data_IF_701786178804
#
_entry.id   IF_701786178804
#
_cell.length_a   1.000
_cell.length_b   1.000
_cell.length_c   1.000
_cell.angle_alpha   90.00
_cell.angle_beta   90.00
_cell.angle_gamma   90.00
#
_symmetry.space_group_name_H-M   'P 1'
#
loop_
_entity.id
_entity.type
_entity.pdbx_description
1 polymer ?
#
# COMPACT_ATOMS: atom_id res chain seq x y z
N UNK A 1 8.74 -32.25 11.79
CA UNK A 1 9.97 -32.14 11.53
C UNK A 1 10.65 -30.48 12.16
N UNK A 2 11.07 -30.47 12.83
CA UNK A 2 11.00 -29.52 13.56
C UNK A 2 12.35 -28.34 13.01
N UNK A 3 11.77 -27.40 11.78
CA UNK A 3 12.64 -26.59 11.28
C UNK A 3 12.64 -24.61 12.47
N UNK A 4 13.83 -24.37 12.17
CA UNK A 4 14.11 -23.72 13.23
C UNK A 4 13.59 -21.96 12.35
N UNK A 5 12.43 -21.24 13.62
CA UNK A 5 11.75 -20.35 13.04
C UNK A 5 12.34 -18.69 13.36
N UNK A 6 13.56 -18.19 12.36
CA UNK A 6 14.21 -17.49 12.18
C UNK A 6 15.17 -16.84 11.31
N UNK A 7 15.21 -15.72 11.50
CA UNK A 7 15.88 -15.02 9.68
C UNK A 7 17.67 -15.24 9.59
N UNK A 8 17.74 -16.15 8.44
CA UNK A 8 18.96 -16.35 8.17
C UNK A 8 20.24 -15.29 8.16
N UNK A 9 20.23 -14.64 9.65
CA UNK A 9 21.80 -14.01 9.77
C UNK A 9 22.86 -13.81 9.10
N UNK A 10 23.53 -14.91 8.11
CA UNK A 10 24.29 -14.89 7.12
C UNK A 10 24.36 -14.15 5.90
N UNK A 11 22.99 -14.45 5.26
CA UNK A 11 21.99 -13.69 4.24
C UNK A 11 22.03 -12.70 4.88
N UNK A 12 21.30 -11.77 5.53
CA UNK A 12 21.10 -10.45 5.81
C UNK A 12 22.50 -9.94 5.96
N UNK A 13 23.58 -10.42 6.51
CA UNK A 13 24.77 -9.90 6.49
C UNK A 13 25.39 -9.68 5.16
N UNK A 14 25.18 -10.16 4.58
CA UNK A 14 25.41 -10.38 2.96
C UNK A 14 25.59 -9.47 2.15
N UNK A 15 23.48 -9.54 2.78
CA UNK A 15 22.66 -8.15 2.00
C UNK A 15 23.67 -6.38 2.17
N UNK A 16 23.73 -6.52 3.18
CA UNK A 16 23.85 -5.46 4.05
C UNK A 16 25.72 -5.26 3.57
N UNK A 17 26.54 -5.96 3.30
CA UNK A 17 27.60 -6.14 2.78
C UNK A 17 27.46 -5.60 1.03
N UNK A 18 26.64 -5.90 0.82
CA UNK A 18 26.34 -5.53 -0.99
C UNK A 18 25.76 -3.71 -1.16
N UNK A 19 24.91 -3.57 0.14
CA UNK A 19 24.63 -2.41 0.16
C UNK A 19 25.42 -1.43 0.98
N UNK A 20 26.63 -1.28 1.55
CA UNK A 20 27.50 -0.56 1.42
C UNK A 20 28.59 -0.52 0.64
N UNK A 21 28.70 -1.77 -0.23
CA UNK A 21 29.50 -1.86 -1.86
C UNK A 21 28.52 -0.90 -2.43
N UNK A 22 27.71 -1.00 -2.92
CA UNK A 22 26.62 -0.01 -3.72
C UNK A 22 26.92 1.42 -3.13
N UNK A 23 26.69 1.87 -2.14
CA UNK A 23 26.66 3.10 -1.19
C UNK A 23 28.11 3.41 -1.59
N UNK A 24 29.16 2.58 -1.58
CA UNK A 24 30.63 3.39 -1.33
C UNK A 24 30.87 4.02 -3.11
N UNK A 25 30.12 3.03 -3.90
CA UNK A 25 29.65 2.97 -5.30
C UNK A 25 29.63 4.30 -5.66
N UNK A 26 28.51 4.64 -5.60
CA UNK A 26 27.63 6.04 -6.11
C UNK A 26 28.37 6.81 -5.37
N UNK A 27 29.21 7.44 -4.22
CA UNK A 27 29.73 8.11 -3.84
C UNK A 27 30.86 8.53 -4.32
N UNK A 28 31.67 7.64 -4.83
CA UNK A 28 32.85 7.22 -5.63
C UNK A 28 32.50 7.19 -7.45
N UNK A 29 31.04 7.47 -7.61
CA UNK A 29 31.09 8.23 -8.90
C UNK A 29 29.97 9.49 -9.30
N UNK A 30 29.56 10.26 -8.06
CA UNK A 30 29.45 11.07 -7.41
C UNK A 30 30.04 12.30 -7.34
N UNK A 31 31.38 11.83 -6.94
CA UNK A 31 33.07 12.81 -6.43
C UNK A 31 33.42 12.89 -8.26
N UNK A 32 33.49 11.88 -8.97
CA UNK A 32 33.96 11.79 -10.37
C UNK A 32 32.89 12.79 -11.25
N UNK A 33 31.58 12.62 -11.15
CA UNK A 33 30.71 13.56 -11.62
C UNK A 33 30.76 14.93 -11.25
N UNK A 34 30.97 15.14 -10.51
CA UNK A 34 31.27 16.74 -9.57
C UNK A 34 32.69 17.01 -10.12
N UNK A 35 33.74 16.41 -10.68
CA UNK A 35 35.05 16.90 -10.62
C UNK A 35 34.98 17.28 -12.51
N UNK A 36 34.06 15.91 -12.31
CA UNK A 36 33.68 16.03 -14.38
C UNK A 36 32.99 18.17 -14.74
N UNK A 37 32.23 17.86 -13.94
CA UNK A 37 31.38 19.26 -13.87
C UNK A 37 32.18 20.46 -13.45
N UNK A 38 32.96 20.13 -12.79
CA UNK A 38 33.66 21.61 -12.86
C UNK A 38 35.20 21.97 -13.45
N UNK A 39 35.69 20.55 -14.05
CA UNK A 39 36.50 21.14 -15.02
C UNK A 39 36.00 21.16 -16.40
N UNK A 40 35.51 20.53 -16.96
CA UNK A 40 35.08 21.18 -18.16
C UNK A 40 34.84 22.51 -18.61
N UNK A 41 35.96 22.89 -19.80
CA UNK A 41 35.71 24.39 -20.09
C UNK A 41 34.40 24.83 -21.25
N UNK A 42 33.24 24.83 -20.35
CA UNK A 42 32.62 25.41 -20.75
C UNK A 42 31.63 26.66 -19.46
N UNK A 43 31.45 27.87 -20.54
CA UNK A 43 31.06 28.74 -19.70
C UNK A 43 29.80 29.35 -20.87
N UNK A 44 29.06 29.94 -20.06
CA UNK A 44 27.97 30.95 -20.23
C UNK A 44 26.21 30.24 -19.52
N UNK A 45 25.72 31.15 -19.58
CA UNK A 45 24.06 31.10 -18.97
C UNK A 45 23.93 30.00 -18.65
N UNK A 46 23.81 28.94 -19.50
CA UNK A 46 23.32 27.36 -19.59
C UNK A 46 24.28 26.24 -19.42
N UNK A 47 25.88 26.95 -18.88
CA UNK A 47 27.14 26.02 -18.33
C UNK A 47 26.71 26.51 -16.63
N UNK A 48 25.97 27.50 -16.12
CA UNK A 48 26.23 28.32 -15.19
C UNK A 48 24.79 27.28 -14.53
N UNK A 49 23.41 27.61 -15.10
CA UNK A 49 22.48 26.96 -14.91
C UNK A 49 22.68 25.33 -14.77
N UNK A 50 23.48 24.64 -15.82
CA UNK A 50 23.59 23.19 -15.23
C UNK A 50 24.36 23.33 -14.30
N UNK A 51 25.15 24.10 -13.56
CA UNK A 51 26.52 23.78 -12.22
C UNK A 51 25.43 24.04 -11.26
N UNK A 52 24.54 25.04 -11.70
CA UNK A 52 23.59 24.72 -10.48
C UNK A 52 22.37 24.08 -9.88
N UNK A 53 21.73 23.08 -11.45
CA UNK A 53 21.34 22.10 -10.97
C UNK A 53 21.94 21.10 -10.57
N UNK A 54 23.01 20.88 -10.82
CA UNK A 54 24.04 19.46 -10.78
C UNK A 54 23.93 20.02 -8.89
N UNK A 55 24.13 21.09 -8.28
CA UNK A 55 25.13 21.20 -7.20
C UNK A 55 23.68 21.51 -6.08
N UNK A 56 22.50 21.86 -6.49
CA UNK A 56 21.13 22.34 -5.64
C UNK A 56 20.18 21.05 -5.62
N UNK A 57 20.43 20.07 -6.56
CA UNK A 57 19.44 18.84 -6.84
C UNK A 57 20.09 17.81 -7.29
N UNK A 58 20.79 17.09 -8.40
CA UNK A 58 21.35 16.41 -9.05
C UNK A 58 22.54 15.86 -7.73
N UNK A 59 23.67 16.20 -7.36
CA UNK A 59 24.51 16.00 -6.20
C UNK A 59 23.76 15.90 -4.78
N UNK A 60 23.07 16.42 -3.91
CA UNK A 60 22.39 16.05 -3.26
C UNK A 60 21.11 14.52 -3.45
N UNK A 61 20.33 15.00 -3.92
CA UNK A 61 20.02 13.49 -4.33
C UNK A 61 20.95 11.88 -4.69
N UNK A 62 21.67 12.44 -5.71
CA UNK A 62 22.92 11.04 -4.86
C UNK A 62 23.71 10.65 -3.63
N UNK A 63 23.87 11.78 -2.77
CA UNK A 63 24.27 11.28 -2.01
C UNK A 63 23.55 10.84 -0.71
N UNK A 64 21.77 11.70 -0.65
CA UNK A 64 20.78 10.94 -0.08
C UNK A 64 20.62 9.37 -0.13
N UNK A 65 20.87 9.24 -1.61
CA UNK A 65 20.97 7.57 -2.20
C UNK A 65 22.25 6.57 -1.56
N UNK A 66 23.11 7.35 -1.46
CA UNK A 66 24.27 6.78 -0.68
C UNK A 66 23.85 6.67 0.61
N UNK A 67 23.54 7.30 1.26
CA UNK A 67 22.54 7.44 2.81
C UNK A 67 21.85 6.19 3.11
N UNK A 68 20.71 6.46 2.13
CA UNK A 68 19.60 5.31 2.22
C UNK A 68 20.21 3.99 2.35
N UNK A 69 21.07 3.64 1.53
CA UNK A 69 21.65 2.48 1.65
C UNK A 69 22.56 2.07 2.68
N UNK A 70 23.54 3.19 3.07
CA UNK A 70 24.17 2.58 4.28
C UNK A 70 23.43 2.62 5.55
N UNK A 71 21.77 3.08 5.93
CA UNK A 71 21.49 2.96 6.89
C UNK A 71 20.43 1.73 6.67
N UNK A 72 19.88 1.25 5.65
CA UNK A 72 19.88 -0.24 4.98
C UNK A 72 20.76 -1.11 5.61
N UNK A 73 21.90 -1.10 4.90
CA UNK A 73 23.17 -2.07 5.71
C UNK A 73 23.28 -2.14 7.43
N UNK A 74 23.16 -0.89 7.52
CA UNK A 74 23.23 -1.42 9.39
C UNK A 74 21.86 -1.56 10.26
N UNK A 75 20.61 -1.15 9.39
CA UNK A 75 19.40 -2.15 9.64
C UNK A 75 19.74 -3.74 9.34
N UNK A 76 20.04 -4.32 8.28
CA UNK A 76 20.73 -5.51 8.56
C UNK A 76 21.63 -6.21 9.15
N UNK A 77 22.51 -5.36 9.41
CA UNK A 77 23.52 -5.93 10.63
C UNK A 77 22.82 -6.08 12.04
N UNK A 78 21.75 -5.03 12.17
CA UNK A 78 21.21 -5.00 13.64
C UNK A 78 20.49 -6.22 13.64
N UNK A 79 19.17 -6.77 12.83
CA UNK A 79 18.87 -7.49 12.92
C UNK A 79 19.43 -9.14 12.24
N UNK A 80 20.56 -8.97 12.13
CA UNK A 80 21.06 -10.36 12.25
C UNK A 80 22.05 -10.01 13.30
N UNK A 81 22.05 -9.47 14.60
CA UNK A 81 22.29 -9.22 15.70
C UNK A 81 21.86 -9.81 16.80
N UNK A 82 20.55 -9.22 16.48
CA UNK A 82 19.30 -9.60 17.48
C UNK A 82 19.02 -10.72 17.56
N UNK A 83 18.75 -11.42 15.71
CA UNK A 83 18.45 -12.53 16.16
C UNK A 83 19.43 -13.55 16.34
N UNK A 84 20.43 -13.68 16.08
CA UNK A 84 21.79 -14.21 16.95
C UNK A 84 21.75 -14.73 18.30
N UNK A 85 21.31 -12.83 18.87
CA UNK A 85 21.47 -12.93 20.13
C UNK A 85 19.63 -13.69 20.78
N UNK A 86 18.60 -13.79 20.37
CA UNK A 86 17.56 -14.40 20.49
C UNK A 86 17.76 -15.57 20.26
N UNK A 87 18.80 -16.01 19.44
CA UNK A 87 18.87 -17.60 18.93
C UNK A 87 20.45 -18.22 19.79
N UNK A 88 20.89 -17.28 20.42
CA UNK A 88 22.06 -17.89 21.84
C UNK A 88 21.41 -18.63 22.84
N UNK A 89 21.59 -19.60 22.79
CA UNK A 89 21.36 -20.57 23.95
C UNK A 89 21.49 -19.99 25.80
N UNK A 90 20.16 -20.35 26.42
CA UNK A 90 20.56 -20.01 27.21
C UNK A 90 21.41 -20.33 28.27
N UNK A 91 22.68 -19.66 29.19
CA UNK A 91 23.54 -20.80 29.67
C UNK A 91 23.24 -21.21 31.37
N UNK A 92 22.54 -22.60 31.20
CA UNK A 92 22.06 -23.35 32.62
C UNK A 92 22.93 -23.10 33.80
N UNK A 93 23.13 -21.94 34.30
CA UNK A 93 24.05 -21.86 35.48
C UNK A 93 23.56 -21.62 36.62
N UNK A 94 23.13 -23.20 37.10
CA UNK A 94 22.97 -23.86 38.71
C UNK A 94 24.41 -23.36 39.62
N UNK A 95 24.20 -22.80 40.32
CA UNK A 95 25.43 -22.32 41.58
C UNK A 95 25.23 -21.43 42.32
N UNK A 96 24.27 -21.20 42.87
CA UNK A 96 23.96 -20.88 44.80
C UNK A 96 25.19 -20.04 45.42
N UNK A 97 24.07 -18.79 45.69
CA UNK A 97 24.90 -17.96 46.79
C UNK A 97 24.05 -16.57 46.90
N UNK A 98 24.26 -16.36 48.77
CA UNK A 98 22.75 -15.36 49.40
C UNK A 98 23.34 -14.40 48.91
N UNK A 99 23.09 -13.12 48.96
CA UNK A 99 22.34 -12.74 50.35
C UNK A 99 21.52 -11.54 50.78
N UNK A 100 20.52 -10.71 50.96
CA UNK A 100 19.83 -9.70 51.33
C UNK A 100 18.77 -8.90 50.87
N UNK A 101 17.80 -8.83 51.17
CA UNK A 101 17.15 -7.65 50.51
C UNK A 101 16.91 -6.09 51.69
N UNK A 102 15.39 -5.82 51.89
CA UNK A 102 14.46 -5.74 51.35
C UNK A 102 13.12 -4.66 51.10
N UNK A 103 12.35 -4.81 50.54
CA UNK A 103 11.39 -3.97 50.15
C UNK A 103 10.49 -3.35 49.52
N UNK A 104 9.14 -3.65 48.87
CA UNK A 104 8.34 -4.00 50.00
C UNK A 104 6.72 -3.16 49.50
N UNK A 105 5.83 -3.80 49.61
CA UNK A 105 4.66 -3.56 49.35
C UNK A 105 3.50 -4.10 48.41
N UNK A 106 2.96 -5.19 49.08
CA UNK A 106 1.70 -5.51 48.37
C UNK A 106 0.41 -5.18 48.70
N UNK A 107 -0.35 -5.30 48.01
CA UNK A 107 -2.20 -5.46 48.01
C UNK A 107 -2.88 -4.73 46.82
N UNK A 108 -3.78 -5.45 46.13
CA UNK A 108 -4.87 -6.51 46.61
C UNK A 108 -5.61 -7.14 45.82
N UNK A 109 -6.12 -7.96 45.27
CA UNK A 109 -7.24 -8.30 43.87
C UNK A 109 -8.49 -8.37 44.65
N UNK A 110 -9.40 -7.79 43.78
CA UNK A 110 -10.56 -8.27 43.68
C UNK A 110 -11.54 -8.55 42.38
N UNK A 111 -11.96 -9.52 42.31
CA UNK A 111 -12.61 -9.94 40.99
C UNK A 111 -14.12 -9.93 40.63
N UNK A 112 -14.61 -10.14 39.38
CA UNK A 112 -15.92 -10.56 39.03
C UNK A 112 -16.51 -8.88 38.66
N UNK A 113 -16.82 -8.70 37.19
CA UNK A 113 -17.23 -9.45 36.24
C UNK A 113 -18.59 -9.74 35.58
N UNK A 114 -18.77 -9.37 34.57
CA UNK A 114 -18.49 -9.40 33.12
C UNK A 114 -19.74 -9.05 32.62
N UNK A 115 -19.51 -9.37 30.89
CA UNK A 115 -18.61 -9.56 29.51
C UNK A 115 -17.84 -8.76 29.12
N UNK A 116 -16.64 -9.01 28.16
CA UNK A 116 -16.77 -8.63 26.77
C UNK A 116 -16.53 -9.63 26.27
N UNK A 117 -16.73 -9.63 24.77
CA UNK A 117 -16.47 -10.50 23.93
C UNK A 117 -15.37 -9.88 23.35
N UNK A 118 -14.34 -10.65 23.91
CA UNK A 118 -12.84 -10.54 23.07
C UNK A 118 -12.60 -11.79 22.50
N UNK A 119 -12.95 -11.68 21.23
CA UNK A 119 -12.57 -12.84 20.25
C UNK A 119 -10.93 -12.98 20.13
N UNK A 120 -10.69 -14.95 20.10
CA UNK A 120 -9.20 -15.10 20.31
C UNK A 120 -8.26 -14.63 19.13
N UNK A 121 -6.74 -13.74 19.60
CA UNK A 121 -6.50 -14.19 18.51
C UNK A 121 -5.16 -15.49 18.39
N UNK A 122 -5.45 -15.62 16.81
CA UNK A 122 -5.18 -16.79 16.61
C UNK A 122 -3.82 -17.36 17.21
N UNK A 123 -3.25 -18.43 17.65
CA UNK A 123 -2.01 -18.62 17.88
C UNK A 123 -1.57 -19.60 16.66
N UNK A 124 -0.15 -19.19 16.88
CA UNK A 124 0.74 -19.99 15.48
C UNK A 124 0.31 -21.31 15.33
N UNK A 125 -0.51 -21.50 14.51
CA UNK A 125 -1.26 -22.96 13.71
C UNK A 125 -2.34 -23.23 13.21
N UNK A 126 -3.09 -21.68 13.48
CA UNK A 126 -4.27 -21.70 12.98
C UNK A 126 -4.12 -21.05 11.52
N UNK A 127 -4.30 -21.58 10.44
CA UNK A 127 -4.67 -21.01 9.04
C UNK A 127 -5.10 -19.77 9.63
N UNK A 128 -4.37 -18.94 8.24
CA UNK A 128 -5.00 -17.87 7.95
C UNK A 128 -6.21 -17.80 8.25
N UNK A 129 -7.60 -17.09 8.02
CA UNK A 129 -9.13 -16.73 7.76
C UNK A 129 -9.23 -16.79 6.26
N UNK A 130 -9.72 -17.88 5.70
CA UNK A 130 -9.90 -17.29 4.13
C UNK A 130 -10.70 -15.89 3.93
N UNK A 131 -10.96 -15.27 2.98
CA UNK A 131 -11.57 -14.46 2.67
C UNK A 131 -13.10 -14.38 3.06
N UNK A 132 -13.86 -15.71 2.77
CA UNK A 132 -14.49 -15.70 3.36
C UNK A 132 -15.67 -15.60 4.77
N UNK A 133 -14.16 -16.08 5.54
CA UNK A 133 -14.23 -15.66 6.78
C UNK A 133 -13.54 -14.81 7.48
N UNK A 134 -12.92 -13.83 6.96
CA UNK A 134 -13.10 -12.59 6.81
C UNK A 134 -14.16 -11.32 7.22
N UNK A 135 -14.99 -12.01 5.88
CA UNK A 135 -15.66 -11.60 5.44
C UNK A 135 -16.78 -11.97 6.62
N UNK A 136 -17.31 -12.76 6.55
CA UNK A 136 -18.02 -13.13 7.41
C UNK A 136 -18.05 -12.73 9.12
N UNK A 137 -16.70 -12.03 9.63
CA UNK A 137 -16.58 -11.35 10.66
C UNK A 137 -17.13 -9.96 10.32
N UNK A 138 -17.28 -9.71 9.00
CA UNK A 138 -17.51 -8.23 9.10
C UNK A 138 -19.11 -7.67 9.06
N UNK A 139 -19.87 -9.05 8.14
CA UNK A 139 -21.15 -8.45 7.63
C UNK A 139 -21.10 -7.52 6.33
N UNK A 140 -22.55 -8.05 5.57
CA UNK A 140 -22.67 -6.97 4.41
C UNK A 140 -23.33 -5.78 4.47
N UNK A 141 -24.10 -6.30 5.74
CA UNK A 141 -24.82 -4.86 6.14
C UNK A 141 -24.11 -3.61 6.48
N UNK A 142 -22.67 -3.52 6.78
CA UNK A 142 -21.88 -2.54 7.32
C UNK A 142 -21.54 -1.40 6.28
N UNK A 143 -21.59 -1.80 5.03
CA UNK A 143 -21.22 -0.96 3.96
C UNK A 143 -22.07 0.48 3.86
N UNK A 144 -21.94 1.63 3.71
CA UNK A 144 -22.18 2.54 3.65
C UNK A 144 -22.34 2.90 2.24
N UNK A 145 -21.47 2.35 1.17
CA UNK A 145 -22.06 2.62 -0.38
C UNK A 145 -22.34 0.86 -0.94
N UNK A 146 -23.17 0.18 -0.10
CA UNK A 146 -23.96 -1.29 -0.96
C UNK A 146 -23.97 -0.99 -2.30
N UNK A 147 -25.07 0.13 -2.65
CA UNK A 147 -25.14 0.33 -4.29
C UNK A 147 -24.09 -0.17 -5.31
N UNK A 148 -22.69 0.07 -5.28
CA UNK A 148 -21.51 -0.19 -6.08
C UNK A 148 -21.15 -1.34 -6.25
N UNK A 149 -21.89 -2.41 -5.45
CA UNK A 149 -21.62 -4.08 -5.68
C UNK A 149 -20.07 -4.46 -5.50
N UNK A 150 -19.82 -3.60 -4.27
CA UNK A 150 -18.62 -4.37 -3.65
C UNK A 150 -18.85 -5.39 -3.14
N UNK A 151 -18.02 -6.64 -3.48
CA UNK A 151 -18.56 -7.93 -2.47
C UNK A 151 -17.23 -7.90 -1.60
N UNK A 152 -18.19 -8.13 -0.10
CA UNK A 152 -16.80 -8.53 1.14
C UNK A 152 -16.44 -10.13 0.66
N UNK A 153 -17.70 -10.91 0.81
CA UNK A 153 -17.11 -12.63 0.48
C UNK A 153 -17.03 -12.85 -1.18
N UNK A 154 -16.64 -13.62 -1.18
CA UNK A 154 -15.95 -14.42 -3.00
C UNK A 154 -17.29 -15.44 -3.33
N UNK A 155 -17.54 -15.13 -4.40
CA UNK A 155 -18.96 -15.99 -4.82
C UNK A 155 -18.65 -17.28 -4.45
N UNK A 156 -19.85 -17.89 -4.55
CA UNK A 156 -19.95 -19.55 -4.53
C UNK A 156 -19.87 -19.96 -6.06
N UNK A 157 -18.42 -20.74 -5.58
CA UNK A 157 -18.06 -21.28 -7.16
C UNK A 157 -18.22 -22.88 -7.00
N UNK A 158 -18.64 -23.40 -8.20
CA UNK A 158 -18.83 -25.36 -8.31
C UNK A 158 -17.36 -25.56 -9.21
N UNK A 159 -16.68 -24.89 -9.68
CA UNK A 159 -15.49 -25.77 -9.70
C UNK A 159 -13.93 -24.97 -9.32
N UNK A 160 -13.37 -25.70 -9.19
CA UNK A 160 -11.67 -25.45 -8.44
C UNK A 160 -10.49 -25.09 -9.62
N UNK A 161 -9.33 -24.76 -9.81
CA UNK A 161 -8.51 -24.87 -10.58
C UNK A 161 -7.24 -24.67 -10.33
N UNK A 162 -6.08 -25.57 -10.24
CA UNK A 162 -4.93 -24.89 -9.90
C UNK A 162 -4.27 -24.58 -11.38
N UNK A 163 -3.60 -23.56 -11.01
CA UNK A 163 -2.90 -23.20 -12.22
C UNK A 163 -1.47 -23.19 -12.39
N UNK A 164 -1.21 -23.58 -12.48
CA UNK A 164 0.47 -24.40 -12.18
C UNK A 164 0.91 -23.76 -13.78
N UNK A 165 2.58 -23.10 -13.55
CA UNK A 165 3.26 -22.80 -14.18
C UNK A 165 3.36 -23.13 -15.83
N UNK A 166 3.11 -24.73 -16.12
CA UNK A 166 2.47 -25.22 -17.32
C UNK A 166 1.24 -25.86 -17.55
N UNK A 167 0.46 -24.97 -16.87
CA UNK A 167 -0.91 -24.99 -17.83
C UNK A 167 -1.24 -24.02 -18.85
N UNK A 168 -2.41 -24.11 -19.03
CA UNK A 168 -2.45 -23.52 -20.60
C UNK A 168 -2.95 -22.04 -20.22
N UNK A 169 -3.74 -21.62 -19.46
CA UNK A 169 -4.01 -20.26 -18.59
C UNK A 169 -2.97 -19.63 -17.61
N UNK A 170 -1.73 -20.61 -17.70
CA UNK A 170 -0.78 -19.63 -16.82
C UNK A 170 -0.29 -18.32 -17.57
N UNK A 171 -0.30 -17.55 -16.29
CA UNK A 171 0.34 -15.94 -17.29
C UNK A 171 1.85 -16.25 -17.45
N UNK A 172 1.75 -15.78 -18.63
CA UNK A 172 3.34 -15.35 -19.93
C UNK A 172 4.39 -15.23 -18.77
N UNK A 173 4.51 -14.54 -17.47
CA UNK A 173 5.34 -14.39 -16.40
C UNK A 173 5.02 -13.86 -15.52
N UNK A 174 5.80 -13.90 -14.29
CA UNK A 174 5.81 -13.14 -13.32
C UNK A 174 5.13 -11.80 -12.97
N UNK A 175 5.24 -10.76 -14.04
CA UNK A 175 4.71 -9.24 -14.31
C UNK A 175 3.30 -9.56 -14.78
N UNK A 176 3.09 -10.65 -15.33
CA UNK A 176 1.79 -10.66 -16.27
C UNK A 176 0.76 -10.70 -15.59
N UNK A 177 -0.66 -10.42 -16.09
CA UNK A 177 -1.75 -10.30 -14.96
C UNK A 177 -2.67 -11.48 -15.38
N UNK A 178 -3.11 -12.59 -14.75
CA UNK A 178 -4.29 -13.69 -15.31
C UNK A 178 -5.44 -13.31 -15.23
N UNK A 179 -5.76 -13.57 -16.45
CA UNK A 179 -7.34 -13.69 -16.95
C UNK A 179 -7.25 -12.91 -18.42
N UNK A 180 -6.24 -12.00 -19.00
CA UNK A 180 -5.63 -11.08 -20.11
C UNK A 180 -5.24 -12.44 -21.05
N UNK A 181 -4.97 -12.17 -22.40
CA UNK A 181 -4.20 -12.32 -23.29
C UNK A 181 -2.60 -11.59 -23.70
N UNK A 182 -1.96 -11.66 -24.62
CA UNK A 182 -0.74 -11.44 -24.65
C UNK A 182 -1.33 -9.99 -25.50
N UNK A 183 -2.70 -9.54 -26.26
CA UNK A 183 -3.12 -8.39 -26.70
C UNK A 183 -3.57 -7.55 -25.62
N UNK A 184 -3.95 -8.13 -24.22
CA UNK A 184 -4.61 -7.61 -22.87
C UNK A 184 -6.18 -7.95 -23.00
N UNK A 185 -6.57 -8.96 -23.64
CA UNK A 185 -7.99 -9.26 -24.11
C UNK A 185 -8.77 -9.78 -23.03
N UNK A 186 -9.32 -10.13 -22.67
CA UNK A 186 -10.04 -11.24 -21.31
C UNK A 186 -9.49 -12.41 -21.69
N UNK A 187 -9.83 -13.47 -21.90
CA UNK A 187 -9.52 -14.99 -21.65
C UNK A 187 -10.62 -15.41 -21.50
N UNK A 188 -11.18 -16.54 -22.24
CA UNK A 188 -12.54 -17.36 -22.17
C UNK A 188 -12.35 -18.02 -20.85
N UNK A 189 -13.18 -17.82 -19.89
CA UNK A 189 -12.79 -18.39 -18.42
C UNK A 189 -14.20 -19.80 -18.09
N UNK A 190 -14.26 -20.32 -17.15
CA UNK A 190 -15.10 -21.67 -17.10
C UNK A 190 -15.92 -20.88 -15.73
N UNK A 191 -17.36 -20.93 -15.90
CA UNK A 191 -17.99 -19.83 -15.21
C UNK A 191 -18.33 -20.78 -13.90
N UNK A 192 -18.71 -20.00 -12.94
CA UNK A 192 -18.63 -20.62 -11.35
C UNK A 192 -17.17 -21.31 -11.11
N UNK A 193 -16.05 -20.76 -11.19
CA UNK A 193 -14.95 -21.35 -11.20
C UNK A 193 -14.03 -20.59 -10.55
N UNK A 194 -13.07 -21.21 -9.28
CA UNK A 194 -12.53 -20.05 -8.67
C UNK A 194 -10.49 -20.53 -9.27
N UNK A 195 -9.86 -19.82 -9.96
CA UNK A 195 -8.67 -20.54 -10.28
C UNK A 195 -7.71 -19.68 -9.25
N UNK A 196 -6.91 -21.29 -8.95
CA UNK A 196 -5.55 -20.86 -8.24
C UNK A 196 -4.42 -20.55 -8.92
N UNK A 197 -3.43 -19.06 -8.83
CA UNK A 197 -2.79 -19.04 -10.00
C UNK A 197 -1.25 -18.83 -9.01
N UNK A 198 -1.35 -19.46 -7.54
CA UNK A 198 -0.33 -19.39 -6.78
C UNK A 198 -0.03 -17.55 -6.41
N UNK A 199 1.16 -17.31 -6.54
CA UNK A 199 1.69 -16.04 -6.30
C UNK A 199 0.91 -15.14 -7.05
N UNK A 200 -0.03 -15.15 -8.20
CA UNK A 200 -0.88 -14.13 -8.61
C UNK A 200 -1.97 -13.76 -7.91
N UNK A 201 -2.64 -14.93 -7.06
CA UNK A 201 -3.33 -15.01 -6.10
C UNK A 201 -4.56 -15.86 -6.27
N UNK A 202 -5.58 -15.42 -6.26
CA UNK A 202 -7.08 -16.60 -6.69
C UNK A 202 -8.05 -15.83 -7.42
N UNK A 203 -8.93 -16.34 -8.29
CA UNK A 203 -9.56 -15.34 -9.15
C UNK A 203 -10.98 -16.34 -9.50
N UNK A 204 -11.93 -15.62 -8.67
CA UNK A 204 -13.67 -16.27 -8.92
C UNK A 204 -14.03 -15.91 -10.03
N UNK A 205 -15.05 -16.54 -11.13
CA UNK A 205 -15.66 -16.33 -12.06
C UNK A 205 -17.30 -16.04 -11.65
N UNK A 206 -17.79 -15.21 -12.31
CA UNK A 206 -19.00 -15.59 -11.95
C UNK A 206 -19.90 -16.65 -13.17
N UNK A 207 -21.07 -16.12 -13.34
CA UNK A 207 -22.36 -17.52 -14.03
C UNK A 207 -21.83 -17.35 -15.91
N UNK A 208 -21.46 -16.45 -16.09
CA UNK A 208 -21.18 -15.81 -17.66
C UNK A 208 -19.94 -16.28 -17.52
N UNK A 209 -18.81 -16.70 -16.92
CA UNK A 209 -17.05 -16.44 -16.91
C UNK A 209 -16.47 -15.38 -16.62
N UNK A 210 -17.19 -14.16 -16.12
CA UNK A 210 -16.43 -13.17 -15.85
C UNK A 210 -15.84 -12.94 -14.20
N UNK A 211 -14.51 -12.26 -14.54
CA UNK A 211 -13.63 -12.13 -13.34
C UNK A 211 -14.52 -11.29 -12.23
N UNK A 212 -14.91 -11.56 -11.23
CA UNK A 212 -15.63 -10.70 -10.16
C UNK A 212 -14.94 -10.55 -8.79
N UNK A 213 -14.38 -11.14 -8.57
CA UNK A 213 -13.36 -11.35 -7.30
C UNK A 213 -12.04 -12.19 -6.96
N UNK A 214 -11.34 -11.24 -6.71
CA UNK A 214 -9.83 -11.21 -6.84
C UNK A 214 -9.63 -11.48 -5.02
N UNK A 215 -8.73 -12.50 -4.51
CA UNK A 215 -7.47 -12.59 -3.51
C UNK A 215 -6.50 -12.60 -3.93
N UNK A 216 -5.87 -11.06 -3.54
CA UNK A 216 -4.15 -11.18 -3.47
C UNK A 216 -3.73 -10.72 -2.72
N UNK A 217 -2.33 -10.71 -2.92
CA UNK A 217 -1.18 -9.98 -1.51
C UNK A 217 -0.52 -8.78 -2.28
N UNK A 218 -0.25 -7.82 -1.67
CA UNK A 218 0.46 -6.17 -2.37
C UNK A 218 0.90 -5.46 -0.80
N UNK A 219 1.51 -4.94 -1.94
CA UNK A 219 2.85 -3.50 -1.41
C UNK A 219 3.52 -4.54 -0.33
N UNK A 220 4.13 -6.18 -1.26
CA UNK A 220 5.69 -5.90 -0.77
C UNK A 220 6.88 -5.45 -1.36
N UNK A 221 7.84 -6.11 -1.72
CA UNK A 221 9.45 -5.66 -2.07
C UNK A 221 8.87 -5.72 -3.46
N UNK A 222 8.07 -6.56 -4.03
CA UNK A 222 7.56 -6.55 -5.55
C UNK A 222 6.03 -6.02 -5.68
N UNK A 223 5.84 -5.65 -6.34
CA UNK A 223 4.34 -5.03 -6.73
C UNK A 223 3.52 -6.23 -7.44
N UNK A 224 2.54 -6.12 -6.87
CA UNK A 224 1.51 -7.47 -7.70
C UNK A 224 1.01 -6.82 -9.08
N UNK A 225 0.74 -7.43 -10.45
CA UNK A 225 0.62 -7.36 -11.31
C UNK A 225 -0.66 -7.13 -11.65
N UNK A 226 -1.42 -7.58 -10.76
CA UNK A 226 -3.15 -8.00 -11.10
C UNK A 226 -3.42 -7.04 -9.79
N UNK A 227 -2.58 -6.07 -9.55
CA UNK A 227 -3.31 -4.94 -8.61
C UNK A 227 -2.70 -3.62 -8.99
N UNK A 228 -2.39 -3.53 -10.67
CA UNK A 228 -1.74 -3.01 -11.50
C UNK A 228 -2.45 -2.86 -12.75
N UNK A 229 -2.49 -4.00 -13.10
CA UNK A 229 -3.68 -4.30 -14.48
C UNK A 229 -4.84 -5.18 -14.12
N UNK A 230 -5.45 -4.52 -14.06
CA UNK A 230 -6.85 -4.62 -12.91
C UNK A 230 -8.16 -5.30 -14.00
N UNK A 231 -9.02 -6.56 -13.58
CA UNK A 231 -9.84 -6.75 -14.15
C UNK A 231 -11.28 -5.48 -13.93
N UNK A 232 -11.66 -5.56 -14.75
CA UNK A 232 -12.83 -4.22 -14.73
C UNK A 232 -14.28 -4.50 -13.75
N UNK A 233 -15.14 -4.05 -13.28
CA UNK A 233 -16.70 -4.32 -12.51
C UNK A 233 -15.70 -5.70 -11.33
N UNK A 234 -14.89 -5.90 -11.09
CA UNK A 234 -13.94 -6.60 -9.93
C UNK A 234 -13.98 -6.15 -8.77
N UNK A 235 -14.42 -7.10 -7.64
CA UNK A 235 -14.29 -6.79 -5.99
C UNK A 235 -12.40 -7.33 -5.78
N UNK A 236 -11.17 -6.89 -5.43
CA UNK A 236 -9.97 -6.83 -4.66
C UNK A 236 -9.78 -7.31 -3.39
N UNK A 237 -9.86 -8.56 -2.86
CA UNK A 237 -9.55 -8.64 -1.52
C UNK A 237 -7.95 -9.07 -1.73
N UNK A 238 -6.95 -7.65 -0.49
CA UNK A 238 -5.85 -7.25 -0.55
C UNK A 238 -5.70 -7.54 0.96
N UNK A 239 -4.57 -8.57 1.11
CA UNK A 239 -3.63 -8.63 2.49
C UNK A 239 -5.09 -8.70 3.76
N UNK A 240 -5.83 -9.46 3.42
CA UNK A 240 -7.01 -9.66 4.52
C UNK A 240 -7.82 -8.71 5.08
N UNK A 241 -7.57 -7.44 4.63
CA UNK A 241 -8.02 -6.43 5.25
C UNK A 241 -8.26 -5.20 4.31
N UNK A 242 -8.25 -5.01 3.09
CA UNK A 242 -8.32 -4.09 2.37
C UNK A 242 -9.34 -4.80 1.24
N UNK A 243 -10.74 -3.85 0.70
CA UNK A 243 -11.37 -4.37 -0.41
C UNK A 243 -11.64 -3.15 -1.42
N UNK A 244 -10.82 -3.45 -2.32
CA UNK A 244 -11.06 -2.52 -3.87
C UNK A 244 -12.22 -3.23 -4.60
N UNK A 245 -12.82 -1.88 -5.26
CA UNK A 245 -13.80 -2.76 -6.09
C UNK A 245 -13.42 -1.15 -7.59
N UNK A 246 -13.62 -2.03 -8.52
CA UNK A 246 -13.25 -1.18 -10.11
C UNK A 246 -14.30 -1.33 -10.94
N UNK A 247 -14.23 -0.17 -11.51
CA UNK A 247 -15.21 0.29 -12.28
C UNK A 247 -15.23 -0.15 -13.65
N UNK A 248 -16.38 -0.25 -15.09
CA UNK A 248 -16.07 -0.81 -16.28
C UNK A 248 -14.90 -0.60 -16.61
N UNK A 249 -14.18 -0.04 -16.22
CA UNK A 249 -12.74 0.69 -16.81
C UNK A 249 -11.33 0.47 -15.82
N UNK A 250 -11.58 -0.16 -14.81
CA UNK A 250 -10.80 -0.29 -13.96
C UNK A 250 -10.07 0.54 -12.92
N UNK A 251 -10.70 1.54 -13.23
CA UNK A 251 -10.27 2.55 -11.88
C UNK A 251 -11.07 2.49 -10.74
N UNK A 252 -10.37 2.12 -9.59
CA UNK A 252 -11.48 1.92 -8.16
C UNK A 252 -12.10 3.21 -7.82
N UNK A 253 -13.90 2.49 -7.67
CA UNK A 253 -15.06 3.54 -7.77
C UNK A 253 -15.06 3.03 -6.13
N UNK A 254 -14.39 2.47 -5.42
CA UNK A 254 -14.76 2.29 -3.71
C UNK A 254 -13.63 1.44 -3.18
N UNK A 255 -13.27 2.04 -2.01
CA UNK A 255 -12.42 1.37 -1.16
C UNK A 255 -12.93 0.93 0.16
N UNK A 256 -13.32 -0.01 0.98
CA UNK A 256 -13.23 -0.40 2.00
C UNK A 256 -12.36 -1.18 3.05
N UNK A 257 -12.22 -0.52 3.74
CA UNK A 257 -10.82 -1.29 5.27
C UNK A 257 -11.86 -1.61 6.31
N UNK A 258 -12.05 -2.87 7.02
CA UNK A 258 -12.98 -2.68 7.92
C UNK A 258 -12.61 -2.85 9.53
N UNK A 259 -11.04 -3.13 9.55
CA UNK A 259 -10.09 -2.95 10.62
C UNK A 259 -8.74 -1.80 10.05
N UNK A 260 -9.11 0.01 10.38
CA UNK A 260 -7.84 0.36 10.01
C UNK A 260 -6.75 0.10 11.22
N UNK A 261 -5.18 -0.48 10.39
CA UNK A 261 -4.44 -0.61 11.05
C UNK A 261 -3.26 0.42 11.17
N UNK A 262 -2.57 1.13 12.35
CA UNK A 262 -1.51 1.90 11.75
C UNK A 262 0.09 1.26 12.37
N UNK A 263 0.30 0.97 11.07
CA UNK A 263 1.58 0.46 10.76
C UNK A 263 2.75 1.54 10.86
N UNK A 264 2.94 2.22 11.88
CA UNK A 264 4.21 3.42 12.19
C UNK A 264 5.31 2.89 11.67
N UNK A 265 6.08 2.00 11.62
CA UNK A 265 7.43 1.46 10.56
C UNK A 265 7.13 1.29 8.81
N UNK A 266 6.04 1.21 8.65
CA UNK A 266 5.44 1.30 6.65
C UNK A 266 5.68 2.65 7.15
N UNK A 267 5.02 3.70 8.27
CA UNK A 267 5.24 5.25 7.86
C UNK A 267 6.62 5.81 7.65
N UNK A 268 7.90 5.37 8.58
CA UNK A 268 9.24 5.44 8.48
C UNK A 268 9.95 5.41 7.53
N UNK A 269 9.39 4.84 6.20
CA UNK A 269 10.01 4.17 4.87
C UNK A 269 10.49 5.51 4.06
N UNK A 270 10.71 6.22 4.19
CA UNK A 270 11.23 7.40 3.36
C UNK A 270 11.65 7.10 2.05
N UNK A 271 11.75 5.97 1.79
CA UNK A 271 12.21 5.82 0.37
C UNK A 271 11.69 5.21 -0.56
N UNK A 272 9.90 5.38 -0.23
CA UNK A 272 9.03 4.50 -1.65
C UNK A 272 8.34 5.59 -2.43
N UNK A 273 7.93 6.60 -1.78
CA UNK A 273 6.99 7.63 -2.62
C UNK A 273 7.84 8.10 -4.17
N UNK A 274 9.48 8.11 -4.31
CA UNK A 274 10.32 8.63 -5.67
C UNK A 274 9.81 7.82 -6.81
N UNK A 275 9.42 6.53 -6.89
CA UNK A 275 8.95 5.99 -8.28
C UNK A 275 7.51 6.16 -8.40
N UNK A 276 6.35 6.88 -7.96
CA UNK A 276 5.09 7.39 -8.39
C UNK A 276 5.06 9.07 -8.55
N UNK A 277 5.83 9.72 -7.16
CA UNK A 277 6.30 11.16 -7.69
C UNK A 277 6.63 11.34 -9.15
N UNK A 278 7.13 10.31 -9.80
CA UNK A 278 8.25 10.49 -10.84
C UNK A 278 6.99 10.12 -12.32
N UNK A 279 5.83 9.93 -11.78
CA UNK A 279 4.47 9.88 -12.71
C UNK A 279 3.43 10.98 -12.72
N UNK A 280 4.47 11.80 -13.53
CA UNK A 280 3.38 13.67 -13.70
C UNK A 280 2.52 14.23 -12.97
N UNK A 281 3.18 15.29 -12.62
CA UNK A 281 2.01 16.44 -12.34
C UNK A 281 1.90 17.02 -13.48
N UNK A 282 0.20 17.61 -13.32
CA UNK A 282 -0.78 17.97 -14.36
C UNK A 282 -0.72 19.71 -13.68
N UNK A 283 0.00 20.56 -14.23
CA UNK A 283 -0.42 21.85 -14.34
C UNK A 283 -1.66 22.58 -14.87
N UNK A 284 -2.57 23.03 -13.98
CA UNK A 284 -3.73 23.57 -14.63
C UNK A 284 -3.08 25.02 -15.27
N UNK A 285 -4.43 25.48 -16.14
CA UNK A 285 -4.46 25.98 -17.41
C UNK A 285 -3.94 27.58 -16.93
N UNK A 286 -3.00 27.73 -16.50
CA UNK A 286 -2.87 29.45 -16.54
C UNK A 286 -3.51 30.27 -16.57
N UNK A 287 -5.18 30.16 -16.69
CA UNK A 287 -6.57 31.13 -16.69
C UNK A 287 -6.80 31.79 -15.52
N UNK A 288 -6.97 30.68 -14.61
CA UNK A 288 -7.22 31.04 -13.52
C UNK A 288 -5.85 30.56 -12.09
N UNK A 289 -6.63 30.85 -10.79
CA UNK A 289 -5.21 30.09 -10.20
C UNK A 289 -5.09 28.40 -10.52
N UNK A 290 -3.90 27.75 -10.91
CA UNK A 290 -3.86 26.65 -11.31
C UNK A 290 -4.46 25.69 -10.50
N UNK A 291 -4.87 24.55 -10.50
CA UNK A 291 -5.68 23.45 -9.73
C UNK A 291 -4.22 22.26 -10.03
N UNK A 292 -3.68 22.35 -9.02
CA UNK A 292 -1.95 21.32 -9.39
C UNK A 292 -3.09 19.92 -8.46
N UNK A 293 -2.27 19.02 -9.75
CA UNK A 293 -2.95 17.92 -9.07
C UNK A 293 -1.57 17.15 -8.43
N UNK A 294 -1.96 16.11 -7.44
CA UNK A 294 -0.68 15.45 -7.40
C UNK A 294 -0.56 13.86 -7.21
N UNK A 295 0.50 12.93 -7.38
CA UNK A 295 -0.10 11.75 -7.26
C UNK A 295 -0.91 11.04 -5.79
N UNK A 296 -2.00 11.06 -5.51
CA UNK A 296 -2.74 10.63 -4.37
C UNK A 296 -3.00 9.17 -4.05
N UNK A 297 -3.69 8.76 -2.88
CA UNK A 297 -3.58 7.43 -2.94
C UNK A 297 -5.49 7.48 -2.40
N UNK A 298 -6.18 6.48 -2.29
CA UNK A 298 -7.53 5.95 -1.89
C UNK A 298 -7.22 6.19 -0.26
N UNK A 299 -6.42 5.28 0.48
CA UNK A 299 -5.87 5.39 1.47
C UNK A 299 -4.29 5.13 1.96
N UNK A 300 -3.61 5.81 2.74
CA UNK A 300 -2.00 5.79 3.03
C UNK A 300 -2.00 4.48 3.29
N UNK A 301 -0.42 3.90 3.10
CA UNK A 301 -0.14 2.74 3.11
C UNK A 301 -0.23 2.57 4.30
N UNK A 302 -0.24 3.27 5.65
CA UNK A 302 0.14 3.10 7.25
C UNK A 302 -0.60 3.02 7.36
N UNK A 303 -2.13 2.86 7.11
CA UNK A 303 -3.79 2.85 7.47
C UNK A 303 -3.96 1.83 6.83
N UNK A 304 -3.51 0.65 6.46
CA UNK A 304 -4.10 -0.44 5.88
C UNK A 304 -4.33 0.00 4.08
N UNK A 305 -4.33 0.89 3.79
CA UNK A 305 -4.08 0.95 2.16
C UNK A 305 -2.53 0.45 1.53
N UNK A 306 -2.53 0.21 0.16
CA UNK A 306 -1.04 -0.83 -0.14
C UNK A 306 -0.71 0.11 -1.07
N UNK A 307 0.71 -0.11 -1.78
CA UNK A 307 1.78 0.06 -2.65
C UNK A 307 1.20 -0.48 -4.06
N UNK A 308 -0.04 -0.15 -4.31
CA UNK A 308 -0.43 -0.75 -5.90
C UNK A 308 -0.80 -0.15 -6.77
N UNK A 309 -1.14 0.38 -8.04
CA UNK A 309 -1.29 1.00 -8.81
C UNK A 309 -3.34 1.42 -8.78
N UNK A 310 -3.41 0.53 -8.09
CA UNK A 310 -5.36 0.28 -7.94
C UNK A 310 -5.58 1.31 -6.68
N UNK A 311 -4.25 1.26 -5.95
CA UNK A 311 -4.93 2.45 -4.57
C UNK A 311 -4.48 4.12 -5.63
N UNK A 312 -3.86 4.05 -6.04
CA UNK A 312 -3.69 5.61 -6.65
C UNK A 312 -4.56 5.94 -7.39
N UNK A 313 -4.81 7.47 -7.22
CA UNK A 313 -5.49 8.29 -7.93
C UNK A 313 -4.97 9.74 -8.22
N UNK A 314 -5.73 10.69 -9.08
CA UNK A 314 -5.38 12.03 -9.28
C UNK A 314 -5.72 13.01 -8.42
N UNK A 315 -5.10 13.34 -7.53
CA UNK A 315 -5.68 14.60 -5.86
C UNK A 315 -5.27 15.78 -6.10
N UNK A 316 -6.00 16.76 -6.00
CA UNK A 316 -6.08 18.23 -6.13
C UNK A 316 -5.07 18.37 -4.33
N UNK A 317 -4.51 19.24 -4.77
CA UNK A 317 -3.71 19.40 -3.49
C UNK A 317 -3.77 20.21 -2.61
N UNK A 318 -4.86 20.99 -2.64
CA UNK A 318 -5.98 21.24 -1.35
C UNK A 318 -6.70 20.25 -1.00
N UNK A 319 -7.06 18.81 -1.45
CA UNK A 319 -7.68 17.74 -0.93
C UNK A 319 -6.93 16.65 -0.26
N UNK A 320 -5.27 16.58 -0.87
CA UNK A 320 -4.77 15.65 -0.70
C UNK A 320 -4.07 15.95 0.90
N UNK A 321 -3.21 17.35 0.54
CA UNK A 321 -2.71 17.85 1.77
C UNK A 321 -3.04 18.76 3.33
N UNK A 322 -2.13 18.47 4.36
CA UNK A 322 -2.52 19.89 5.22
C UNK A 322 -3.24 20.57 4.60
N UNK A 323 -4.27 21.34 4.98
CA UNK A 323 -4.71 22.87 5.11
C UNK A 323 -5.97 23.32 6.03
N UNK A 324 -5.29 24.77 6.53
CA UNK A 324 -6.26 25.16 8.01
C UNK A 324 -7.58 25.49 7.61
N UNK A 325 -8.09 24.51 8.79
CA UNK A 325 -9.58 24.80 8.44
C UNK A 325 -10.73 24.13 7.77
N UNK A 326 -9.62 23.08 6.90
CA UNK A 326 -10.47 22.20 5.53
C UNK A 326 -10.01 20.61 6.12
N UNK A 327 -11.27 19.60 6.22
CA UNK A 327 -11.12 18.61 6.18
C UNK A 327 -10.74 18.22 4.62
N UNK A 328 -9.36 17.29 4.60
CA UNK A 328 -8.46 16.93 3.69
C UNK A 328 -8.28 15.49 4.00
N UNK A 329 -7.87 14.82 2.52
CA UNK A 329 -7.59 12.80 2.88
C UNK A 329 -6.32 13.12 4.41
N UNK A 330 -5.23 14.11 4.36
CA UNK A 330 -4.18 13.72 5.00
C UNK A 330 -4.82 13.89 6.51
N UNK A 331 -5.85 15.05 6.88
CA UNK A 331 -6.48 15.33 8.24
C UNK A 331 -7.09 14.20 8.73
N UNK A 332 -8.43 13.10 7.90
CA UNK A 332 -8.81 12.50 8.10
C UNK A 332 -7.90 11.13 8.36
N UNK A 333 -6.44 10.85 7.94
CA UNK A 333 -5.54 9.87 8.03
C UNK A 333 -4.68 10.44 9.49
N UNK A 334 -4.23 11.83 9.38
CA UNK A 334 -4.13 12.08 10.95
C UNK A 334 -5.38 11.65 11.87
N UNK A 335 -6.29 12.08 12.28
CA UNK A 335 -7.26 11.97 13.15
C UNK A 335 -7.17 10.10 13.09
N UNK A 336 -7.42 9.41 12.32
CA UNK A 336 -7.28 7.79 12.82
C UNK A 336 -5.95 7.34 13.06
N UNK A 337 -5.29 7.93 12.69
CA UNK A 337 -3.67 7.81 13.24
C UNK A 337 -3.23 8.10 14.83
N UNK A 338 -3.78 8.79 15.17
CA UNK A 338 -3.59 9.53 16.74
C UNK A 338 -4.76 8.78 17.59
N UNK A 339 -6.11 8.75 16.94
CA UNK A 339 -7.49 7.97 17.16
C UNK A 339 -6.79 6.29 17.89
N UNK A 340 -6.22 5.79 17.41
CA UNK A 340 -5.14 3.99 17.59
C UNK A 340 -4.35 4.28 18.20
N UNK A 341 -3.09 5.26 17.55
CA UNK A 341 -1.94 5.42 18.39
C UNK A 341 -2.18 5.96 19.77
N UNK A 342 -2.75 6.71 20.17
CA UNK A 342 -2.96 7.76 21.18
C UNK A 342 -3.72 7.15 22.54
N UNK A 343 -5.27 7.30 21.36
CA UNK A 343 -6.40 7.24 22.36
C UNK A 343 -7.14 5.50 22.21
N UNK A 344 -6.51 5.06 21.47
CA UNK A 344 -6.94 3.15 21.31
C UNK A 344 -8.47 3.19 20.97
N UNK A 345 -8.68 4.28 19.81
CA UNK A 345 -10.11 3.40 18.84
C UNK A 345 -9.62 2.80 18.19
N UNK A 346 -10.73 2.26 17.36
CA UNK A 346 -10.72 1.31 16.37
C UNK A 346 -11.56 1.77 15.32
N UNK A 347 -11.13 1.76 13.79
CA UNK A 347 -12.00 2.25 12.83
C UNK A 347 -12.32 1.39 11.84
N UNK A 348 -13.22 1.40 10.86
CA UNK A 348 -13.55 0.98 9.84
C UNK A 348 -13.40 2.57 8.66
N UNK A 349 -12.65 2.50 7.57
CA UNK A 349 -12.96 3.49 6.59
C UNK A 349 -13.52 2.97 5.12
N UNK A 350 -14.25 3.44 4.30
CA UNK A 350 -15.04 3.63 3.84
C UNK A 350 -15.00 4.81 2.41
N UNK A 351 -14.27 4.86 1.18
CA UNK A 351 -14.63 5.60 0.20
C UNK A 351 -14.77 5.13 -0.78
N UNK A 352 -16.25 6.26 -1.23
CA UNK A 352 -16.58 5.98 -2.95
C UNK A 352 -15.52 7.15 -3.15
N UNK A 353 -15.52 6.94 -4.53
CA UNK A 353 -14.48 7.97 -5.61
C UNK A 353 -15.40 7.55 -6.82
N UNK A 354 -16.29 9.43 -7.07
CA UNK A 354 -16.66 9.81 -7.83
C UNK A 354 -16.01 9.85 -8.85
N UNK A 355 -16.10 9.34 -9.78
CA UNK A 355 -15.52 9.66 -11.63
C UNK A 355 -16.36 10.06 -12.47
N UNK A 356 -15.54 11.96 -12.70
CA UNK A 356 -16.34 12.75 -13.44
C UNK A 356 -16.74 12.35 -15.08
N UNK A 357 -17.80 12.70 -15.15
CA UNK A 357 -17.82 13.01 -16.93
C UNK A 357 -16.78 13.48 -17.53
N UNK A 358 -16.43 14.94 -17.31
CA UNK A 358 -15.44 15.66 -18.27
C UNK A 358 -14.04 15.05 -17.27
N UNK A 359 -13.21 14.62 -18.53
CA UNK A 359 -11.63 14.52 -18.23
C UNK A 359 -10.85 15.62 -18.73
N UNK A 360 -9.49 15.71 -18.48
CA UNK A 360 -8.32 16.50 -19.18
C UNK A 360 -8.15 15.96 -20.81
N UNK A 361 -7.90 16.95 -21.17
CA UNK A 361 -7.47 16.73 -23.10
C UNK A 361 -6.49 15.43 -22.99
N UNK A 362 -6.82 14.83 -23.76
CA UNK A 362 -6.20 12.98 -23.85
C UNK A 362 -6.10 11.82 -22.76
N UNK A 363 -6.82 11.92 -21.96
CA UNK A 363 -7.48 11.20 -20.77
C UNK A 363 -8.61 10.93 -20.84
N UNK A 364 -8.46 9.32 -20.91
CA UNK A 364 -9.58 8.55 -21.48
C UNK A 364 -10.00 7.19 -22.47
N UNK A 365 -10.72 6.27 -22.56
CA UNK A 365 -10.42 4.64 -22.85
C UNK A 365 -9.83 5.01 -24.71
N UNK A 366 -10.32 6.05 -25.48
CA UNK A 366 -9.80 5.75 -26.59
C UNK A 366 -8.55 6.26 -26.99
N UNK A 367 -7.87 6.96 -25.29
CA UNK A 367 -6.32 6.95 -25.60
C UNK A 367 -5.55 5.79 -25.14
N UNK A 368 -5.80 5.06 -24.87
CA UNK A 368 -5.34 3.61 -23.64
C UNK A 368 -4.66 4.53 -22.64
N UNK A 369 -5.18 5.90 -21.91
CA UNK A 369 -5.10 5.97 -20.53
C UNK A 369 -5.62 4.87 -19.62
N UNK A 370 -4.50 4.92 -18.59
CA UNK A 370 -4.33 4.17 -17.53
C UNK A 370 -5.38 4.21 -16.27
N UNK A 371 -5.91 3.67 -15.17
CA UNK A 371 -7.08 4.15 -14.27
C UNK A 371 -6.48 5.10 -13.60
N UNK A 372 -4.83 5.42 -13.01
CA UNK A 372 -4.41 6.24 -12.54
C UNK A 372 -4.05 8.05 -13.30
N UNK A 373 -4.47 7.92 -14.57
CA UNK A 373 -4.32 8.81 -15.32
C UNK A 373 -5.42 9.71 -15.44
N UNK A 374 -6.81 9.08 -15.06
CA UNK A 374 -7.95 9.66 -14.63
C UNK A 374 -7.96 10.45 -13.61
N UNK A 375 -9.17 11.62 -13.71
CA UNK A 375 -9.10 12.31 -12.40
C UNK A 375 -10.41 12.29 -11.72
N UNK A 376 -10.52 12.08 -10.91
CA UNK A 376 -11.72 12.24 -9.66
C UNK A 376 -12.17 12.91 -9.84
N UNK A 377 -14.08 13.33 -9.53
CA UNK A 377 -14.66 14.42 -9.17
C UNK A 377 -14.64 14.67 -7.80
N UNK A 378 -14.45 13.82 -6.76
CA UNK A 378 -14.90 13.96 -5.64
C UNK A 378 -14.54 12.49 -4.90
N UNK A 379 -14.35 12.08 -3.58
CA UNK A 379 -13.87 11.08 -2.31
C UNK A 379 -15.00 11.82 -1.67
N UNK A 380 -16.28 10.31 -1.40
CA UNK A 380 -17.40 10.68 -0.20
C UNK A 380 -16.57 9.41 0.96
N UNK A 381 -15.86 9.81 1.37
CA UNK A 381 -15.43 9.33 2.82
C UNK A 381 -16.25 9.16 4.55
N UNK A 382 -16.56 7.55 4.59
CA UNK A 382 -17.27 7.34 5.74
C UNK A 382 -16.25 6.56 6.55
N UNK A 383 -16.44 7.23 7.61
CA UNK A 383 -15.39 6.72 9.01
C UNK A 383 -16.61 6.04 10.34
N UNK A 384 -16.32 4.81 10.90
CA UNK A 384 -16.81 4.31 11.95
C UNK A 384 -15.90 4.37 13.17
N UNK A 385 -16.50 4.73 13.90
CA UNK A 385 -15.72 4.64 15.27
C UNK A 385 -15.80 3.78 16.08
N UNK A 386 -14.97 3.35 17.12
CA UNK A 386 -15.64 2.09 17.51
C UNK A 386 -16.89 1.04 17.71
N UNK A 387 -16.93 0.75 15.96
CA UNK A 387 -17.84 0.35 15.72
C UNK A 387 -19.87 0.80 15.78
N UNK A 388 -19.71 2.38 16.16
CA UNK A 388 -20.39 3.51 16.81
C UNK A 388 -20.35 4.54 16.37
N UNK A 389 -19.60 5.43 16.31
CA UNK A 389 -19.95 6.81 15.95
C UNK A 389 -19.75 6.63 14.17
N UNK A 390 -20.40 7.18 12.90
CA UNK A 390 -20.28 7.59 11.64
C UNK A 390 -20.31 8.79 11.63
N UNK A 391 -18.84 9.00 11.04
CA UNK A 391 -18.38 10.58 10.59
C UNK A 391 -18.37 10.53 8.90
N UNK A 392 -19.25 10.96 8.33
CA UNK A 392 -19.12 11.34 6.82
C UNK A 392 -18.76 12.36 6.37
N UNK A 393 -17.72 12.36 4.77
CA UNK A 393 -17.78 13.86 4.55
C UNK A 393 -17.44 13.59 2.82
N UNK A 394 -17.47 15.01 2.29
CA UNK A 394 -17.67 14.95 0.60
C UNK A 394 -16.36 15.68 0.24
N UNK A 395 -15.14 15.40 -0.36
CA UNK A 395 -13.98 15.73 -0.68
C UNK A 395 -14.25 16.31 -2.25
N UNK A 396 -14.37 17.19 -2.45
CA UNK A 396 -14.34 17.96 -3.79
C UNK A 396 -13.05 18.04 -4.80
N UNK A 397 -12.80 16.88 -5.76
CA UNK A 397 -11.56 16.81 -6.28
C UNK A 397 -10.51 18.56 -6.70
N UNK A 398 -11.71 19.42 -7.22
CA UNK A 398 -11.63 20.54 -7.84
C UNK A 398 -12.02 21.96 -7.40
N UNK A 399 -11.78 23.22 -7.55
CA UNK A 399 -12.71 24.29 -6.87
C UNK A 399 -13.90 23.99 -7.73
N UNK A 400 -15.39 24.71 -6.90
CA UNK A 400 -16.35 25.10 -7.48
C UNK A 400 -16.52 25.38 -9.35
N UNK A 401 -17.11 24.77 -10.00
CA UNK A 401 -17.22 25.00 -11.42
C UNK A 401 -15.92 24.94 -11.94
N UNK A 402 -14.57 24.55 -11.54
CA UNK A 402 -13.89 24.42 -12.56
C UNK A 402 -13.77 23.45 -13.80
N UNK A 403 -13.18 23.48 -15.16
CA UNK A 403 -13.42 22.78 -16.02
C UNK A 403 -12.18 22.39 -16.92
N UNK A 404 -11.91 21.28 -17.24
CA UNK A 404 -10.15 20.48 -17.73
C UNK A 404 -10.09 22.05 -18.91
N UNK A 405 -9.39 22.05 -19.44
CA UNK A 405 -9.19 22.72 -20.72
C UNK A 405 -9.09 21.64 -21.63
N UNK A 406 -9.88 22.22 -22.94
CA UNK A 406 -10.31 21.84 -23.70
C UNK A 406 -9.51 21.50 -25.62
#
# INVERSE_FOLDING_TARGET
>A
MNGFLGADTAALREAGRRLVLGADRLDGLTARLASLVDTVPWEGPDADSFRADWSTDARPRLHDRSEGLQRRARELMLHAEEQDACSAPEATGLGGGALGGPGGGTVGGGALGGPAASGPVPGPGVPAPTAAEASAAIGEDALMFDDTGMRLSPPEVQHSVEVGAEHELAPAGADVPFGFDAEGEPLELAPGTVYDVGAHGRYYTDAAGEVVYVEASGGGEEMNPNLREVHPDATYHVNDNAYYRTDEVGRTEHLYVPDVIVDRDMARSTSIQSRIAERWDMAGDGTSEPVEFNAGHVLARQLGGIREEINYTRQWDEVNQARSGKDTIYTVEEMMADGIGEQGHSYSYETLVTWGEEQPAGVGPQHGSEPWEYVPESYDVSILEDGGERTEMRLANTPDGARFPR
#
